data_IF_825480974923
#
_entry.id   IF_825480974923
#
_cell.length_a   1.000
_cell.length_b   1.000
_cell.length_c   1.000
_cell.angle_alpha   90.00
_cell.angle_beta   90.00
_cell.angle_gamma   90.00
#
_symmetry.space_group_name_H-M   'P 1'
#
loop_
_entity.id
_entity.type
_entity.pdbx_description
1 polymer ?
#
# COMPACT_ATOMS: atom_id res chain seq x y z
N UNK A 1 22.71 -20.72 -18.97
CA UNK A 1 20.94 -20.62 -20.11
C UNK A 1 20.31 -19.03 -19.94
N UNK A 2 20.09 -19.23 -20.83
CA UNK A 2 19.35 -17.93 -21.62
C UNK A 2 19.74 -16.71 -21.50
N UNK A 3 20.03 -15.69 -22.34
CA UNK A 3 20.63 -14.48 -22.07
C UNK A 3 19.52 -13.47 -22.61
N UNK A 4 19.34 -12.40 -21.72
CA UNK A 4 18.67 -11.19 -22.55
C UNK A 4 18.88 -10.15 -21.50
N UNK A 5 18.63 -8.43 -21.90
CA UNK A 5 19.66 -7.92 -22.86
C UNK A 5 19.48 -6.72 -22.59
N UNK A 6 21.14 -6.18 -22.72
CA UNK A 6 21.11 -4.43 -22.50
C UNK A 6 20.36 -3.82 -23.19
N UNK A 7 19.57 -2.92 -22.89
CA UNK A 7 19.04 -1.56 -23.13
C UNK A 7 19.37 0.13 -22.71
N UNK A 8 20.18 0.37 -23.40
CA UNK A 8 19.99 1.96 -22.94
C UNK A 8 19.02 2.67 -22.76
N UNK A 9 18.25 3.45 -22.24
CA UNK A 9 17.82 4.18 -22.13
C UNK A 9 18.06 5.59 -20.78
N UNK A 10 17.29 6.65 -20.96
CA UNK A 10 17.53 8.04 -20.61
C UNK A 10 17.27 7.96 -19.07
N UNK A 11 18.11 9.03 -17.97
CA UNK A 11 17.59 9.30 -16.68
C UNK A 11 16.81 10.39 -16.93
N UNK A 12 15.29 9.83 -16.68
CA UNK A 12 14.27 11.20 -15.97
C UNK A 12 14.52 11.19 -14.41
N UNK A 13 15.11 12.08 -13.87
CA UNK A 13 14.79 12.31 -12.56
C UNK A 13 13.33 12.64 -12.07
N UNK A 14 12.55 11.56 -11.50
CA UNK A 14 11.21 11.73 -11.50
C UNK A 14 11.09 11.91 -10.15
N UNK A 15 10.96 12.75 -9.54
CA UNK A 15 10.86 13.45 -8.02
C UNK A 15 9.34 13.14 -7.93
N UNK A 16 9.38 11.87 -7.14
CA UNK A 16 8.09 11.08 -7.02
C UNK A 16 7.87 11.58 -5.33
N UNK A 17 6.71 12.19 -5.42
CA UNK A 17 6.32 11.80 -3.70
C UNK A 17 6.08 10.83 -3.52
N UNK A 18 6.80 10.65 -2.22
CA UNK A 18 6.67 9.53 -1.35
C UNK A 18 5.18 8.62 -1.29
N UNK A 19 4.67 7.85 -1.76
CA UNK A 19 3.38 7.95 -1.51
C UNK A 19 2.91 7.25 0.21
N UNK A 20 2.68 8.36 0.76
CA UNK A 20 2.10 8.46 2.33
C UNK A 20 0.86 6.86 2.44
N UNK A 21 1.31 6.00 3.40
CA UNK A 21 1.06 4.82 3.63
C UNK A 21 0.22 4.84 5.00
N UNK A 22 -1.33 4.11 5.33
CA UNK A 22 -2.07 4.46 6.56
C UNK A 22 -2.59 5.33 6.75
N UNK A 23 -2.12 6.59 5.75
CA UNK A 23 -3.17 7.54 6.79
C UNK A 23 -4.42 8.04 7.29
N UNK A 24 -4.19 8.65 8.08
CA UNK A 24 -5.43 9.41 9.15
C UNK A 24 -5.59 10.26 8.55
N UNK A 25 -6.83 10.73 8.78
CA UNK A 25 -7.37 12.16 7.99
C UNK A 25 -8.02 12.74 9.57
N UNK A 26 -7.80 13.72 9.96
CA UNK A 26 -8.55 14.76 11.19
C UNK A 26 -9.55 15.91 10.22
N UNK A 27 -10.53 15.51 10.20
CA UNK A 27 -11.35 17.25 9.72
C UNK A 27 -11.07 18.27 10.64
N UNK A 28 -11.62 19.30 10.46
CA UNK A 28 -11.41 20.78 11.06
C UNK A 28 -12.68 21.35 10.62
N UNK A 29 -13.38 22.14 11.38
CA UNK A 29 -14.37 22.36 10.74
C UNK A 29 -14.20 24.00 10.20
N UNK A 30 -14.36 24.37 8.69
CA UNK A 30 -13.75 25.80 8.53
C UNK A 30 -14.24 26.59 8.95
N UNK A 31 -13.67 27.94 8.71
CA UNK A 31 -14.67 29.37 9.11
C UNK A 31 -13.92 30.07 10.10
N UNK A 32 -12.76 29.74 10.67
CA UNK A 32 -12.49 30.38 11.68
C UNK A 32 -11.97 31.73 11.48
N UNK A 33 -12.72 32.85 11.52
CA UNK A 33 -12.97 34.47 11.42
C UNK A 33 -12.23 35.04 11.64
N UNK A 34 -10.39 34.57 11.25
CA UNK A 34 -9.70 35.64 11.84
C UNK A 34 -8.30 35.74 10.58
N UNK A 35 -7.00 36.24 10.47
CA UNK A 35 -6.33 36.02 9.75
C UNK A 35 -5.08 34.76 9.54
N UNK A 36 -5.05 33.95 10.09
CA UNK A 36 -4.78 32.87 10.67
C UNK A 36 -5.07 31.94 9.47
N UNK A 37 -3.86 31.11 8.39
CA UNK A 37 -4.29 29.82 7.60
C UNK A 37 -5.31 28.92 7.94
N UNK A 38 -6.76 28.99 7.91
CA UNK A 38 -8.08 28.62 8.12
C UNK A 38 -7.64 27.02 7.67
N UNK A 39 -7.09 25.90 8.96
CA UNK A 39 -6.68 24.33 8.65
C UNK A 39 -8.06 23.33 8.47
N UNK A 40 -8.63 22.46 7.64
CA UNK A 40 -9.53 22.24 7.20
C UNK A 40 -9.41 20.57 7.67
N UNK A 41 -8.49 20.50 7.36
CA UNK A 41 -7.83 19.05 7.49
C UNK A 41 -6.15 18.74 7.94
N UNK A 42 -5.84 18.17 8.96
CA UNK A 42 -4.66 17.09 9.04
C UNK A 42 -4.78 16.05 8.82
N UNK A 43 -3.98 15.73 7.54
CA UNK A 43 -3.52 13.99 7.60
C UNK A 43 -2.17 13.66 7.48
N UNK A 44 -2.27 12.40 8.30
CA UNK A 44 -0.62 11.58 9.18
C UNK A 44 -0.97 10.49 8.37
N UNK A 45 0.60 10.21 7.82
CA UNK A 45 0.78 9.00 7.69
C UNK A 45 2.64 8.81 7.41
N UNK A 46 2.84 7.47 8.03
CA UNK A 46 3.77 6.63 7.90
C UNK A 46 4.13 5.93 6.69
N UNK A 47 5.56 6.26 6.00
CA UNK A 47 5.98 5.23 5.24
C UNK A 47 6.85 4.44 5.10
N UNK A 48 7.47 3.12 4.78
CA UNK A 48 8.34 2.36 5.09
C UNK A 48 9.51 2.47 5.05
N UNK A 49 10.30 3.32 4.63
CA UNK A 49 11.12 4.23 4.63
C UNK A 49 11.86 4.74 5.72
N UNK A 50 10.40 4.63 7.31
CA UNK A 50 10.90 5.30 8.12
C UNK A 50 10.23 7.19 8.12
N UNK A 51 9.39 7.38 6.76
CA UNK A 51 9.28 9.14 6.71
C UNK A 51 7.88 9.15 7.35
N UNK A 52 7.80 9.99 8.24
CA UNK A 52 6.52 10.79 8.50
C UNK A 52 6.04 11.63 7.31
N UNK A 53 4.84 11.43 7.26
CA UNK A 53 4.28 12.50 6.28
C UNK A 53 3.45 13.27 6.77
N UNK A 54 3.27 14.63 6.76
CA UNK A 54 2.00 15.63 7.42
C UNK A 54 1.13 15.93 6.19
N UNK A 55 -0.05 15.97 6.17
CA UNK A 55 -1.13 17.27 5.04
C UNK A 55 -1.99 17.93 5.66
N UNK A 56 -1.59 19.32 5.55
CA UNK A 56 -2.00 19.79 6.14
C UNK A 56 -3.45 20.84 4.91
N UNK A 57 -4.79 21.01 5.15
CA UNK A 57 -5.27 21.24 3.76
C UNK A 57 -5.81 22.93 4.52
N UNK A 58 -5.65 24.04 3.82
CA UNK A 58 -5.67 25.44 3.86
C UNK A 58 -7.09 25.71 3.33
N UNK A 59 -8.45 26.38 3.76
CA UNK A 59 -9.66 26.95 3.00
C UNK A 59 -9.34 27.73 2.91
N UNK A 60 -8.18 29.24 3.37
CA UNK A 60 -8.76 30.40 3.17
C UNK A 60 -7.29 31.23 2.02
N UNK A 61 -5.98 30.30 2.36
CA UNK A 61 -4.77 30.72 1.21
C UNK A 61 -4.56 29.83 0.27
N UNK A 62 -3.46 29.81 -0.78
CA UNK A 62 -3.53 29.25 -1.49
C UNK A 62 -1.86 29.77 -2.29
N UNK A 63 -1.36 30.79 -1.40
CA UNK A 63 -0.18 30.67 -1.46
C UNK A 63 0.26 31.01 0.47
N UNK A 64 1.23 30.99 1.55
CA UNK A 64 1.69 31.52 2.45
C UNK A 64 1.76 32.70 2.66
N UNK A 65 0.81 33.54 3.27
CA UNK A 65 1.28 34.82 3.68
C UNK A 65 2.47 34.58 4.14
N UNK A 66 3.06 35.82 4.04
CA UNK A 66 4.59 36.50 4.63
C UNK A 66 3.94 36.30 5.81
N UNK A 67 4.85 36.64 7.34
CA UNK A 67 4.52 36.08 8.87
C UNK A 67 3.64 35.53 8.98
N UNK A 68 3.39 34.22 8.14
CA UNK A 68 2.36 33.10 8.38
C UNK A 68 3.38 31.81 8.94
N UNK A 69 2.95 30.90 9.97
CA UNK A 69 4.23 29.60 10.06
C UNK A 69 2.59 28.66 10.84
N UNK A 70 3.61 27.54 10.45
CA UNK A 70 2.55 25.93 11.38
C UNK A 70 3.35 25.83 12.47
N UNK A 71 2.75 25.12 13.33
CA UNK A 71 3.33 24.80 14.63
C UNK A 71 2.87 23.52 14.39
N UNK A 72 3.51 22.12 14.70
CA UNK A 72 2.91 20.66 14.80
C UNK A 72 3.71 20.38 16.05
N UNK A 73 2.97 19.78 16.95
CA UNK A 73 2.85 19.81 18.34
C UNK A 73 2.75 18.30 18.43
N UNK A 74 3.43 17.04 19.34
CA UNK A 74 3.13 15.98 19.17
C UNK A 74 3.04 16.01 20.65
N UNK A 75 2.43 14.89 20.65
CA UNK A 75 2.43 14.02 22.44
C UNK A 75 2.40 12.74 21.79
N UNK A 76 4.01 12.56 22.10
CA UNK A 76 4.81 11.30 21.92
C UNK A 76 4.37 9.89 22.14
N UNK A 77 4.44 10.63 23.49
CA UNK A 77 3.84 9.00 25.04
C UNK A 77 2.26 8.91 25.08
N UNK A 78 1.61 9.57 24.36
CA UNK A 78 0.24 9.74 24.46
C UNK A 78 -0.44 10.18 26.21
N UNK A 79 0.54 10.90 26.68
CA UNK A 79 0.57 10.71 28.23
C UNK A 79 0.24 12.62 28.39
N UNK A 80 -0.81 13.03 28.34
CA UNK A 80 -0.78 14.77 28.68
C UNK A 80 -0.17 14.93 30.02
N UNK A 81 0.39 14.68 30.78
CA UNK A 81 1.18 14.90 32.18
C UNK A 81 2.53 15.34 31.88
N UNK A 82 3.38 15.15 30.56
CA UNK A 82 4.76 15.20 30.37
C UNK A 82 4.72 15.87 29.49
N UNK A 83 6.20 16.34 29.25
CA UNK A 83 6.52 17.30 28.12
C UNK A 83 5.86 18.67 28.12
N UNK A 84 5.97 20.13 27.54
CA UNK A 84 5.40 20.96 27.52
C UNK A 84 4.14 20.76 27.20
N UNK A 85 3.25 21.49 28.37
CA UNK A 85 1.85 21.55 28.07
C UNK A 85 1.54 19.77 27.57
N UNK A 86 2.15 18.70 27.85
CA UNK A 86 1.42 17.45 27.04
C UNK A 86 2.23 17.04 25.62
N UNK A 87 3.24 18.15 25.30
CA UNK A 87 3.59 17.82 24.23
C UNK A 87 5.35 17.59 24.06
N UNK A 88 6.22 16.37 23.47
CA UNK A 88 7.54 16.16 23.72
C UNK A 88 8.36 16.75 22.16
N UNK A 89 7.41 17.07 21.44
CA UNK A 89 8.13 17.71 19.87
C UNK A 89 7.10 18.63 19.64
N UNK A 90 7.72 19.14 18.92
CA UNK A 90 7.36 20.64 18.17
C UNK A 90 8.29 20.31 16.53
N UNK A 91 7.46 20.73 15.30
CA UNK A 91 7.74 21.02 14.29
C UNK A 91 7.29 22.81 13.93
N UNK A 92 8.13 23.30 13.44
CA UNK A 92 7.47 24.71 13.28
C UNK A 92 7.91 24.86 11.21
N UNK A 93 6.99 25.25 10.44
CA UNK A 93 7.06 25.14 9.26
C UNK A 93 7.04 27.03 9.31
N UNK A 94 8.03 27.81 8.35
CA UNK A 94 7.84 29.06 8.42
C UNK A 94 7.60 29.63 6.84
N UNK A 95 7.07 30.33 6.84
CA UNK A 95 6.89 30.92 5.30
C UNK A 95 7.41 31.16 4.20
N UNK A 96 8.97 31.24 4.48
CA UNK A 96 10.44 31.39 4.07
C UNK A 96 10.49 29.67 3.55
N UNK A 97 10.15 28.69 3.58
CA UNK A 97 10.13 27.42 3.70
C UNK A 97 11.43 26.75 4.88
N UNK A 98 11.56 27.69 5.52
CA UNK A 98 12.49 27.52 7.18
C UNK A 98 11.48 26.13 7.80
N UNK A 99 12.41 25.52 8.19
CA UNK A 99 11.82 24.20 9.57
C UNK A 99 12.59 24.24 10.50
N UNK A 100 11.84 24.64 11.99
CA UNK A 100 12.62 24.40 12.81
C UNK A 100 12.16 23.38 13.56
N UNK A 101 13.05 22.42 14.84
CA UNK A 101 12.78 21.08 15.15
C UNK A 101 12.73 21.66 16.78
N UNK A 102 12.08 20.73 17.23
CA UNK A 102 12.06 21.20 18.99
C UNK A 102 12.35 19.68 19.57
N UNK A 103 12.72 19.65 20.43
CA UNK A 103 12.43 18.11 21.61
C UNK A 103 12.96 18.03 22.87
N UNK A 104 12.01 17.79 23.58
CA UNK A 104 11.70 17.79 25.19
C UNK A 104 13.07 16.76 25.63
N UNK A 105 13.60 17.86 26.59
CA UNK A 105 15.12 17.57 27.46
C UNK A 105 14.61 17.00 28.64
N UNK A 106 13.46 16.77 28.95
CA UNK A 106 13.32 16.78 30.16
C UNK A 106 12.70 18.26 31.49
N UNK A 107 12.84 18.81 30.69
CA UNK A 107 12.83 20.83 31.26
C UNK A 107 12.27 21.26 30.39
N UNK A 108 12.70 21.57 29.75
CA UNK A 108 11.99 22.69 28.15
C UNK A 108 11.93 21.26 26.31
N UNK A 109 11.13 22.57 26.23
CA UNK A 109 11.33 21.95 24.30
C UNK A 109 12.79 22.85 24.09
N UNK A 110 13.88 22.06 23.55
CA UNK A 110 15.14 22.70 23.04
C UNK A 110 15.17 22.34 21.71
N UNK A 111 15.46 23.38 20.83
CA UNK A 111 15.96 23.17 19.36
C UNK A 111 16.98 22.38 19.37
N UNK A 112 16.95 21.54 17.94
CA UNK A 112 17.54 20.66 17.64
C UNK A 112 17.79 20.74 16.26
N UNK A 113 18.83 20.26 15.16
CA UNK A 113 18.52 20.08 13.60
C UNK A 113 17.33 19.06 13.28
N UNK A 114 16.86 19.94 12.48
CA UNK A 114 15.83 19.50 11.09
C UNK A 114 16.41 18.38 10.37
N UNK A 115 17.47 17.48 10.41
CA UNK A 115 18.06 17.15 9.68
C UNK A 115 16.97 15.90 8.80
N UNK A 116 17.26 16.09 7.33
CA UNK A 116 15.38 15.25 6.52
C UNK A 116 14.71 15.37 6.64
N UNK A 117 14.39 16.60 7.37
CA UNK A 117 13.02 17.40 7.49
C UNK A 117 12.60 18.10 6.30
N UNK A 118 11.26 18.06 5.29
CA UNK A 118 11.38 18.66 4.28
C UNK A 118 9.96 19.49 4.44
N UNK A 119 9.54 20.46 3.46
CA UNK A 119 8.07 21.10 3.77
C UNK A 119 8.04 21.79 2.58
N UNK A 120 6.70 21.74 2.13
CA UNK A 120 6.47 23.02 0.96
C UNK A 120 4.67 22.95 1.42
N UNK A 121 4.48 24.20 0.97
CA UNK A 121 3.20 24.74 0.90
C UNK A 121 3.19 25.34 -0.56
N UNK A 122 1.96 24.65 -1.10
CA UNK A 122 1.52 24.97 -2.70
C UNK A 122 0.02 24.69 -2.59
N UNK A 123 -0.89 25.64 -3.39
CA UNK A 123 -2.15 25.14 -3.48
C UNK A 123 -2.97 24.86 -2.60
N UNK A 124 -2.91 25.63 -1.11
CA UNK A 124 -3.69 25.51 -0.01
C UNK A 124 -3.59 24.26 0.47
N UNK A 125 -2.00 23.49 0.66
CA UNK A 125 -1.79 22.40 1.41
C UNK A 125 -0.33 22.55 1.12
N UNK A 126 0.13 22.41 2.92
CA UNK A 126 1.35 22.14 3.20
C UNK A 126 1.60 20.61 3.27
N UNK A 127 2.86 20.01 2.42
CA UNK A 127 3.09 18.54 2.88
C UNK A 127 4.69 19.08 3.34
N UNK A 128 4.54 18.52 4.80
CA UNK A 128 5.81 18.44 5.81
C UNK A 128 6.16 16.50 5.95
N UNK A 129 7.44 16.37 5.42
CA UNK A 129 7.94 15.05 5.70
C UNK A 129 8.93 14.85 6.92
N UNK A 130 9.04 14.08 7.84
CA UNK A 130 10.16 14.35 8.76
C UNK A 130 10.66 12.57 8.78
N UNK A 131 11.29 12.39 9.47
CA UNK A 131 12.10 10.91 9.72
C UNK A 131 11.17 10.49 10.96
N UNK A 132 10.54 9.24 11.20
CA UNK A 132 10.39 9.23 12.17
C UNK A 132 11.28 8.60 13.50
N UNK A 133 12.35 8.32 13.76
CA UNK A 133 13.80 8.47 13.87
C UNK A 133 13.90 9.36 14.57
N UNK A 134 13.26 10.68 14.26
CA UNK A 134 13.02 12.33 15.20
C UNK A 134 12.16 12.26 16.36
N UNK A 135 10.94 11.04 16.17
CA UNK A 135 10.25 10.99 17.22
C UNK A 135 10.57 9.38 18.41
N UNK A 136 11.32 9.24 17.68
CA UNK A 136 11.49 8.13 18.55
C UNK A 136 10.65 6.66 18.04
N UNK A 137 10.66 6.81 16.72
CA UNK A 137 9.85 5.80 16.15
C UNK A 137 8.23 5.01 16.20
N UNK A 138 7.27 6.04 16.33
CA UNK A 138 6.48 5.79 17.46
C UNK A 138 5.10 5.44 16.51
N UNK A 139 4.34 4.37 16.75
CA UNK A 139 3.18 4.01 16.14
C UNK A 139 1.67 5.06 16.89
N UNK A 140 1.91 5.73 17.83
CA UNK A 140 0.94 5.94 18.54
C UNK A 140 1.22 7.28 18.61
N UNK A 141 0.55 8.44 18.75
CA UNK A 141 0.60 10.04 19.62
C UNK A 141 -0.25 11.27 18.81
N UNK A 142 -0.17 11.75 19.86
CA UNK A 142 -1.31 12.74 19.88
C UNK A 142 -0.79 13.54 18.81
N UNK A 143 -1.60 14.54 18.17
CA UNK A 143 -0.71 15.66 16.84
C UNK A 143 -2.10 16.76 17.37
N UNK A 144 -1.50 18.18 17.16
CA UNK A 144 -2.47 18.99 17.58
C UNK A 144 -1.23 20.11 16.22
N UNK A 145 -1.92 20.74 15.20
CA UNK A 145 -1.37 21.72 13.79
C UNK A 145 -2.13 22.80 14.61
N UNK A 146 -1.49 23.94 14.80
CA UNK A 146 -1.45 25.09 14.99
C UNK A 146 -0.61 25.98 13.76
N UNK A 147 -1.49 26.24 13.19
CA UNK A 147 -1.56 28.00 11.79
C UNK A 147 -1.15 29.08 12.81
N UNK A 148 -0.60 29.99 12.64
CA UNK A 148 -0.49 31.64 13.12
C UNK A 148 -0.26 32.28 11.48
N UNK A 149 -0.34 33.42 12.09
CA UNK A 149 -0.49 34.67 11.31
C UNK A 149 0.15 35.92 11.82
N UNK A 150 1.23 36.79 12.15
CA UNK A 150 2.10 38.00 13.15
C UNK A 150 1.33 39.14 11.81
N UNK A 151 0.25 39.63 12.55
CA UNK A 151 -0.22 40.78 11.75
C UNK A 151 0.72 42.46 12.92
N UNK A 152 1.17 42.90 11.81
CA UNK A 152 1.59 44.35 12.62
C UNK A 152 0.03 45.50 12.32
N UNK A 153 -0.41 45.81 13.46
CA UNK A 153 -0.93 46.64 13.30
C UNK A 153 -0.88 48.02 13.95
N UNK A 154 -0.63 48.96 13.57
CA UNK A 154 0.11 50.28 14.47
C UNK A 154 1.55 50.08 14.58
N UNK A 155 1.11 50.18 16.43
CA UNK A 155 2.66 49.96 17.22
C UNK A 155 2.28 48.66 17.72
N UNK A 156 1.44 47.77 17.40
CA UNK A 156 0.94 46.66 18.12
C UNK A 156 0.88 45.09 16.98
N UNK A 157 1.92 43.89 17.38
CA UNK A 157 1.66 42.80 16.78
C UNK A 157 0.17 42.14 17.24
N UNK A 158 -0.18 41.38 16.40
CA UNK A 158 -1.57 40.61 16.71
C UNK A 158 -1.37 39.39 16.25
N UNK A 159 -0.96 38.25 16.91
CA UNK A 159 -1.13 36.71 16.39
C UNK A 159 -2.30 36.07 16.09
N UNK A 160 -3.00 36.05 15.00
CA UNK A 160 -4.05 35.32 15.07
C UNK A 160 -3.61 33.87 14.35
N UNK A 161 -4.82 32.87 15.39
CA UNK A 161 -4.56 31.67 15.30
C UNK A 161 -5.38 30.23 14.81
N UNK A 162 -5.37 29.57 14.52
CA UNK A 162 -6.54 28.41 14.28
C UNK A 162 -5.76 27.47 14.41
N UNK A 163 -6.40 26.31 15.68
CA UNK A 163 -5.83 25.27 16.15
C UNK A 163 -6.87 23.96 15.23
N UNK A 164 -5.73 22.89 14.83
CA UNK A 164 -6.98 21.62 14.45
C UNK A 164 -5.72 20.27 15.21
N UNK A 165 -6.78 19.51 16.01
CA UNK A 165 -8.32 20.01 16.32
C UNK A 165 -8.43 21.03 16.91
N UNK A 166 -9.78 21.88 17.06
CA UNK A 166 -9.97 22.69 18.33
C UNK A 166 -10.16 22.81 19.77
N UNK A 167 -9.52 21.30 19.77
CA UNK A 167 -9.98 20.66 21.64
C UNK A 167 -8.96 19.86 21.68
N UNK A 168 -7.69 19.91 22.20
CA UNK A 168 -6.61 18.91 22.94
C UNK A 168 -5.56 18.66 21.33
N UNK A 169 -5.19 16.88 21.54
CA UNK A 169 -4.84 16.54 20.28
C UNK A 169 -5.34 15.28 19.61
N UNK A 170 -5.39 15.28 18.52
CA UNK A 170 -6.01 14.44 17.54
C UNK A 170 -5.06 13.07 17.88
N UNK A 171 -5.82 11.55 18.39
CA UNK A 171 -4.44 10.58 18.34
C UNK A 171 -4.52 10.04 16.94
N UNK A 172 -3.21 10.07 16.39
CA UNK A 172 -2.93 8.94 15.64
C UNK A 172 -2.29 8.06 15.88
N UNK A 173 -3.09 6.55 15.15
CA UNK A 173 -2.77 5.40 15.59
C UNK A 173 -2.33 5.12 14.42
N UNK A 174 -1.41 4.86 13.68
CA UNK A 174 -0.75 4.25 12.43
C UNK A 174 -0.76 2.96 12.40
N UNK A 175 -0.96 2.40 10.92
CA UNK A 175 -0.90 0.64 10.76
C UNK A 175 0.87 0.76 11.21
N UNK A 176 1.33 0.82 11.84
CA UNK A 176 2.45 0.54 12.77
C UNK A 176 3.00 -0.92 11.42
N UNK A 177 4.13 -0.27 11.03
CA UNK A 177 4.60 -0.84 9.73
C UNK A 177 5.20 -1.97 10.14
N UNK A 178 4.88 -3.23 9.84
CA UNK A 178 5.68 -4.69 10.31
C UNK A 178 6.98 -4.31 10.17
N UNK A 179 7.78 -4.10 11.42
CA UNK A 179 9.17 -4.69 11.23
C UNK A 179 9.86 -5.99 11.61
N UNK A 180 10.63 -6.17 10.67
CA UNK A 180 11.64 -7.37 11.09
C UNK A 180 12.63 -7.10 10.69
N UNK A 181 13.39 -7.09 12.25
CA UNK A 181 14.87 -7.14 12.52
C UNK A 181 15.71 -8.24 11.80
N UNK A 182 16.81 -8.34 10.99
CA UNK A 182 17.75 -8.87 10.77
C UNK A 182 19.20 -8.54 11.41
N UNK A 183 20.35 -9.28 11.84
CA UNK A 183 21.49 -9.33 12.58
C UNK A 183 22.53 -8.36 11.32
N UNK A 184 23.44 -7.61 12.30
CA UNK A 184 24.05 -6.64 10.92
C UNK A 184 25.51 -7.37 11.53
N UNK A 185 26.30 -7.31 10.27
CA UNK A 185 27.91 -7.78 9.91
C UNK A 185 28.11 -8.71 9.97
N UNK A 186 26.54 -9.62 9.26
CA UNK A 186 26.75 -10.90 8.92
C UNK A 186 26.73 -11.18 7.57
N UNK A 187 26.19 -10.10 6.20
CA UNK A 187 27.01 -10.06 5.29
C UNK A 187 28.58 -10.34 4.95
N UNK A 188 28.54 -11.50 3.89
CA UNK A 188 29.69 -10.89 3.48
C UNK A 188 30.38 -10.06 2.61
N UNK A 189 30.12 -9.90 1.38
CA UNK A 189 30.63 -8.83 0.64
C UNK A 189 29.30 -8.13 0.51
N UNK A 190 28.15 -8.90 0.43
CA UNK A 190 26.57 -7.92 -0.14
C UNK A 190 26.17 -6.71 0.59
N UNK A 191 25.65 -6.26 0.24
CA UNK A 191 24.62 -5.21 1.01
C UNK A 191 24.08 -5.78 2.50
N UNK A 192 23.86 -5.24 3.39
CA UNK A 192 23.74 -5.54 4.86
C UNK A 192 22.35 -5.71 4.99
N UNK A 193 21.31 -6.61 5.06
CA UNK A 193 20.55 -6.36 5.61
C UNK A 193 20.62 -6.39 6.94
N UNK A 194 20.05 -5.37 7.50
CA UNK A 194 19.36 -5.08 9.04
C UNK A 194 18.08 -4.95 9.15
N UNK A 195 17.27 -4.80 8.54
CA UNK A 195 15.87 -4.62 8.74
C UNK A 195 15.16 -5.01 7.70
N UNK A 196 13.96 -5.55 7.70
CA UNK A 196 12.73 -4.97 6.50
C UNK A 196 11.29 -4.40 7.27
N UNK A 197 11.09 -3.52 7.16
CA UNK A 197 9.93 -2.96 7.09
C UNK A 197 8.51 -2.71 6.13
N UNK A 198 7.50 -3.54 6.60
CA UNK A 198 6.69 -3.52 5.38
C UNK A 198 4.92 -2.78 6.10
N UNK A 199 4.58 -1.90 5.16
CA UNK A 199 3.59 -1.49 5.32
C UNK A 199 2.42 -1.78 4.13
N UNK A 200 0.89 -1.48 4.42
CA UNK A 200 0.11 -1.71 3.44
C UNK A 200 -1.19 -0.08 3.53
N UNK A 201 -1.34 0.11 1.86
CA UNK A 201 -1.87 1.28 1.94
C UNK A 201 -3.49 0.79 1.46
N UNK A 202 -5.04 1.85 2.25
CA UNK A 202 -6.12 1.24 1.01
C UNK A 202 -6.05 1.14 -0.01
N UNK A 203 -5.22 2.09 -0.90
CA UNK A 203 -5.84 1.97 -2.43
C UNK A 203 -4.79 0.33 -3.00
N UNK A 204 -4.42 -0.72 -2.02
CA UNK A 204 -3.73 -1.50 -1.68
C UNK A 204 -2.47 -1.81 -2.58
N UNK A 205 -1.92 -0.67 -2.20
CA UNK A 205 -0.03 -0.95 -2.72
C UNK A 205 0.58 -1.29 -0.97
N UNK A 206 1.27 -2.34 -1.23
CA UNK A 206 1.76 -3.07 -0.13
C UNK A 206 3.31 -2.49 -0.52
N UNK A 207 3.97 -2.37 0.51
CA UNK A 207 5.52 -1.01 0.29
C UNK A 207 6.49 -2.14 1.56
N UNK A 208 7.32 -2.58 0.83
CA UNK A 208 8.65 -3.50 1.50
C UNK A 208 10.17 -2.26 1.12
N UNK A 209 10.22 -2.18 2.48
CA UNK A 209 11.70 -1.53 2.58
C UNK A 209 12.76 -1.95 3.33
N UNK A 210 13.53 -2.18 2.75
CA UNK A 210 15.06 -2.93 3.37
C UNK A 210 16.11 -1.84 3.49
N UNK A 211 16.80 -2.36 4.70
CA UNK A 211 17.75 -0.96 5.42
C UNK A 211 19.30 -2.09 5.13
N UNK A 212 19.92 -1.04 3.89
CA UNK A 212 21.03 -1.81 3.93
C UNK A 212 22.48 -0.59 4.35
N UNK A 213 22.90 -0.62 5.33
CA UNK A 213 23.39 0.51 5.86
C UNK A 213 25.16 0.73 5.43
N UNK A 214 25.45 -0.62 5.05
CA UNK A 214 26.90 -0.37 4.56
C UNK A 214 26.83 0.02 2.94
N UNK A 215 25.57 0.55 2.36
CA UNK A 215 25.86 0.92 0.97
C UNK A 215 24.23 2.10 1.27
N UNK A 216 24.91 3.32 0.71
CA UNK A 216 24.10 4.57 0.88
C UNK A 216 23.24 4.69 -0.59
N UNK A 217 23.64 3.81 -1.77
CA UNK A 217 22.89 3.58 -3.00
C UNK A 217 23.12 2.36 -3.22
N UNK A 218 21.80 1.16 -3.69
CA UNK A 218 22.30 -0.54 -4.58
C UNK A 218 23.25 -0.11 -5.33
N UNK A 219 24.42 -0.91 -5.37
CA UNK A 219 25.69 -1.36 -6.30
C UNK A 219 24.76 -1.66 -7.25
N UNK A 220 25.21 -1.31 -9.15
CA UNK A 220 24.56 -2.30 -10.52
C UNK A 220 24.39 -3.70 -10.05
N UNK A 221 25.63 -3.83 -8.99
CA UNK A 221 25.89 -5.34 -9.51
C UNK A 221 25.49 -6.00 -8.27
N UNK A 222 24.89 -5.14 -7.06
CA UNK A 222 24.18 -5.68 -6.50
C UNK A 222 22.69 -6.12 -6.48
N UNK A 223 22.58 -7.23 -5.86
CA UNK A 223 20.75 -7.97 -5.92
C UNK A 223 20.20 -8.08 -4.93
N UNK A 224 18.76 -7.27 -4.75
CA UNK A 224 17.84 -7.47 -4.07
C UNK A 224 16.84 -8.80 -4.60
N UNK A 225 16.55 -9.97 -3.68
CA UNK A 225 15.46 -10.73 -4.57
C UNK A 225 14.66 -10.87 -3.43
N UNK A 226 12.93 -11.08 -3.28
CA UNK A 226 12.45 -11.40 -2.80
C UNK A 226 11.18 -12.53 -2.62
N UNK A 227 11.73 -13.18 -2.56
CA UNK A 227 11.31 -14.47 -2.45
C UNK A 227 9.59 -14.12 -1.30
N UNK A 228 8.29 -14.61 -2.60
CA UNK A 228 6.88 -13.99 -1.79
C UNK A 228 6.26 -15.58 -1.67
N UNK A 229 5.77 -16.41 -0.57
CA UNK A 229 4.69 -16.93 -0.53
C UNK A 229 2.95 -16.29 -0.31
N UNK A 230 2.97 -16.25 -1.49
CA UNK A 230 1.73 -15.95 -1.92
C UNK A 230 0.58 -16.15 -1.63
N UNK A 231 0.14 -17.45 -1.66
CA UNK A 231 -0.68 -18.07 -0.83
C UNK A 231 -1.08 -18.45 0.48
N UNK A 232 0.08 -18.15 1.35
CA UNK A 232 0.58 -18.28 2.77
C UNK A 232 0.57 -19.95 2.95
N UNK A 233 1.03 -20.94 1.93
CA UNK A 233 1.07 -22.30 2.45
C UNK A 233 2.78 -22.65 2.15
N UNK A 234 3.72 -22.68 2.67
CA UNK A 234 4.79 -23.23 2.51
C UNK A 234 4.84 -24.78 1.56
N UNK A 235 3.61 -25.58 1.78
CA UNK A 235 4.03 -26.48 0.37
C UNK A 235 3.94 -26.29 -0.73
N UNK A 236 3.76 -25.33 -1.37
CA UNK A 236 3.30 -24.95 -2.36
C UNK A 236 4.62 -23.97 -2.98
N UNK A 237 4.60 -23.55 -4.54
CA UNK A 237 5.79 -22.89 -5.21
C UNK A 237 7.06 -23.54 -5.15
N UNK A 238 8.29 -23.05 -5.40
CA UNK A 238 9.83 -23.59 -4.97
C UNK A 238 10.01 -22.97 -3.44
N UNK A 239 10.69 -23.84 -2.56
CA UNK A 239 10.63 -23.79 -1.58
C UNK A 239 9.52 -22.88 -0.89
N UNK A 240 8.17 -22.91 -1.22
CA UNK A 240 7.23 -22.02 -0.35
C UNK A 240 6.92 -21.15 -1.39
N UNK A 241 8.09 -20.60 -2.30
CA UNK A 241 7.32 -19.42 -3.15
C UNK A 241 6.59 -19.05 -4.08
N UNK A 242 5.83 -18.47 -4.67
CA UNK A 242 5.03 -18.36 -5.91
C UNK A 242 5.32 -17.46 -6.43
N UNK A 243 6.12 -15.79 -5.63
CA UNK A 243 6.36 -15.07 -6.38
C UNK A 243 7.86 -14.66 -5.98
N UNK A 244 8.59 -14.23 -7.31
CA UNK A 244 9.61 -13.92 -7.20
C UNK A 244 10.19 -12.04 -7.49
N UNK A 245 10.30 -11.13 -7.18
CA UNK A 245 10.91 -9.87 -7.21
C UNK A 245 12.40 -9.62 -7.35
N UNK A 246 12.92 -9.72 -8.52
CA UNK A 246 14.44 -9.17 -8.43
C UNK A 246 14.84 -8.01 -8.91
N UNK A 247 15.54 -6.92 -8.26
CA UNK A 247 16.12 -5.50 -7.87
C UNK A 247 17.47 -6.01 -8.44
N UNK A 248 17.84 -5.34 -9.60
CA UNK A 248 19.16 -5.37 -10.27
C UNK A 248 19.73 -4.01 -10.94
N UNK A 249 20.73 -3.43 -10.40
CA UNK A 249 20.83 -2.40 -11.16
C UNK A 249 20.05 -0.71 -11.29
N UNK A 250 19.03 -1.11 -10.31
CA UNK A 250 17.45 -0.57 -10.68
C UNK A 250 16.62 -0.49 -11.25
N UNK A 251 16.53 -1.53 -12.26
CA UNK A 251 16.28 -2.46 -13.01
C UNK A 251 14.61 -3.61 -11.76
N UNK A 252 13.62 -3.38 -11.98
CA UNK A 252 12.96 -4.57 -11.38
C UNK A 252 12.39 -5.37 -11.82
N UNK A 253 12.21 -7.26 -12.00
CA UNK A 253 11.27 -8.14 -12.56
C UNK A 253 10.63 -8.51 -11.22
N UNK A 254 9.13 -9.10 -11.42
CA UNK A 254 8.67 -10.37 -11.06
C UNK A 254 8.58 -11.58 -11.87
N UNK A 255 9.08 -12.38 -11.37
CA UNK A 255 8.55 -13.83 -12.21
C UNK A 255 7.66 -14.92 -11.13
N UNK A 256 6.63 -15.64 -11.47
CA UNK A 256 5.97 -16.54 -10.96
C UNK A 256 5.94 -18.15 -11.43
N UNK A 257 6.11 -18.54 -10.29
CA UNK A 257 6.38 -20.08 -10.18
C UNK A 257 5.02 -20.90 -11.13
N UNK A 258 5.55 -21.54 -12.28
CA UNK A 258 5.06 -22.71 -12.82
C UNK A 258 5.49 -24.16 -12.34
N UNK A 259 3.95 -23.87 -11.47
CA UNK A 259 4.02 -25.99 -10.71
C UNK A 259 4.53 -26.77 -11.83
N UNK A 260 3.83 -26.89 -12.82
CA UNK A 260 3.52 -27.96 -13.66
C UNK A 260 4.93 -27.45 -14.88
N UNK A 261 5.66 -27.03 -14.78
CA UNK A 261 7.05 -26.58 -15.54
C UNK A 261 8.13 -27.17 -14.81
N UNK A 262 7.90 -26.87 -13.31
CA UNK A 262 8.60 -26.59 -12.28
C UNK A 262 10.27 -25.46 -12.69
N UNK A 263 9.21 -24.34 -12.92
CA UNK A 263 10.08 -22.75 -13.34
C UNK A 263 9.89 -21.68 -13.54
N UNK A 264 10.44 -19.99 -13.15
CA UNK A 264 9.98 -19.28 -13.19
C UNK A 264 10.08 -18.86 -14.49
N UNK A 265 8.33 -18.36 -14.10
CA UNK A 265 8.27 -17.53 -15.60
C UNK A 265 8.04 -16.13 -15.42
N UNK A 266 8.66 -14.64 -15.97
CA UNK A 266 8.84 -13.86 -16.41
C UNK A 266 7.16 -13.05 -16.44
N UNK A 267 6.74 -12.21 -15.45
CA UNK A 267 5.43 -11.53 -15.64
C UNK A 267 5.32 -9.94 -16.35
N UNK A 268 4.34 -9.83 -17.34
CA UNK A 268 4.50 -8.24 -17.74
C UNK A 268 4.44 -7.39 -16.91
N UNK A 269 5.39 -6.31 -16.59
CA UNK A 269 5.10 -5.55 -15.64
C UNK A 269 4.94 -4.03 -15.60
N UNK A 270 4.07 -3.19 -15.84
CA UNK A 270 4.10 -1.88 -15.54
C UNK A 270 3.95 -1.40 -14.75
N UNK A 271 2.13 -1.76 -14.14
CA UNK A 271 1.37 -1.12 -13.52
C UNK A 271 1.27 -1.74 -11.85
N UNK A 272 1.86 -2.51 -11.45
CA UNK A 272 1.89 -3.29 -10.19
C UNK A 272 3.30 -3.51 -9.28
N UNK A 273 4.57 -2.91 -9.51
CA UNK A 273 5.44 -2.69 -9.13
C UNK A 273 6.19 -1.36 -9.43
N UNK A 274 6.66 -1.41 -7.98
CA UNK A 274 7.95 -0.15 -8.00
C UNK A 274 9.24 -0.47 -7.47
N UNK A 275 10.26 0.07 -7.65
CA UNK A 275 11.38 0.64 -6.83
C UNK A 275 11.49 1.70 -6.30
N UNK A 276 11.98 1.89 -5.48
CA UNK A 276 12.99 3.45 -5.02
C UNK A 276 14.17 3.30 -4.40
N UNK A 277 15.07 3.47 -4.09
CA UNK A 277 16.41 3.40 -3.57
C UNK A 277 16.47 5.51 -2.88
N UNK A 278 16.33 4.99 -1.70
CA UNK A 278 16.50 6.64 -1.01
C UNK A 278 17.77 6.50 0.22
N UNK A 279 19.27 6.88 0.29
CA UNK A 279 20.10 6.47 1.24
C UNK A 279 20.09 5.28 1.30
N UNK A 280 20.32 4.72 2.39
CA UNK A 280 20.48 3.32 2.59
C UNK A 280 19.61 2.45 2.81
N UNK A 281 18.02 2.46 1.98
CA UNK A 281 16.64 1.97 1.97
C UNK A 281 16.49 1.88 0.55
N UNK A 282 16.61 0.83 0.15
CA UNK A 282 15.71 0.06 -1.08
C UNK A 282 14.13 -0.58 -0.55
N UNK A 283 13.20 0.27 -1.22
CA UNK A 283 11.85 0.50 -1.01
C UNK A 283 11.11 -0.47 -2.52
N UNK A 284 10.21 -1.40 -2.70
CA UNK A 284 10.18 -2.39 -3.24
C UNK A 284 7.99 -1.76 -2.97
N UNK A 285 7.29 -1.26 -3.87
CA UNK A 285 5.98 -1.56 -3.75
C UNK A 285 4.96 -2.29 -4.71
N UNK A 286 4.85 -3.41 -3.97
CA UNK A 286 3.82 -4.66 -4.50
C UNK A 286 2.40 -4.16 -4.48
N UNK A 287 1.37 -4.35 -5.60
CA UNK A 287 0.16 -3.69 -5.28
C UNK A 287 -0.79 -5.14 -4.62
N UNK A 288 -1.21 -5.04 -3.96
CA UNK A 288 -1.87 -6.76 -2.92
C UNK A 288 -2.85 -7.08 -4.15
N UNK A 289 -3.05 -6.76 -5.54
CA UNK A 289 -3.61 -7.46 -6.80
C UNK A 289 -2.69 -9.06 -6.92
N UNK A 290 -1.36 -8.91 -6.45
CA UNK A 290 -0.39 -10.06 -6.42
C UNK A 290 -0.47 -10.60 -6.30
N UNK A 291 -1.19 -10.98 -4.42
CA UNK A 291 -1.11 -11.80 -3.22
C UNK A 291 -2.76 -12.96 -4.05
N UNK A 292 -2.44 -14.01 -3.52
CA UNK A 292 -3.44 -15.27 -3.72
C UNK A 292 -4.44 -15.57 -2.43
N UNK A 293 -3.67 -15.30 -1.38
CA UNK A 293 -4.40 -14.91 -0.10
C UNK A 293 -4.47 -13.51 0.29
N UNK A 294 -5.47 -13.27 0.72
CA UNK A 294 -6.25 -11.65 0.58
C UNK A 294 -5.56 -10.67 1.93
N UNK A 295 -4.87 -11.84 2.82
CA UNK A 295 -5.02 -10.79 4.22
C UNK A 295 -3.48 -11.04 4.95
N UNK A 296 -2.92 -12.40 4.14
CA UNK A 296 -1.53 -12.56 4.41
C UNK A 296 -1.04 -13.06 3.66
N UNK A 297 0.78 -12.64 3.95
CA UNK A 297 1.70 -13.08 2.97
C UNK A 297 3.17 -13.29 3.72
N UNK A 298 3.89 -14.64 3.12
CA UNK A 298 5.30 -14.90 3.56
C UNK A 298 6.26 -13.72 2.51
N UNK A 299 7.35 -13.15 3.16
CA UNK A 299 8.49 -13.09 2.26
C UNK A 299 9.79 -13.16 2.79
N UNK A 300 10.76 -13.08 2.43
CA UNK A 300 11.79 -13.09 2.97
C UNK A 300 12.71 -12.01 1.82
N UNK A 301 13.93 -11.85 1.87
CA UNK A 301 14.86 -11.12 0.96
C UNK A 301 16.35 -11.43 1.22
N UNK A 302 16.53 -11.61 0.26
CA UNK A 302 18.20 -11.92 -0.10
C UNK A 302 18.98 -10.78 -0.45
N UNK A 303 19.99 -10.79 -0.23
CA UNK A 303 20.82 -9.90 -1.28
C UNK A 303 22.09 -10.36 -1.34
N UNK A 304 22.36 -10.44 -2.96
CA UNK A 304 23.96 -10.60 -2.94
C UNK A 304 24.46 -9.38 -4.04
N UNK A 305 25.83 -10.04 -4.13
CA UNK A 305 27.05 -9.24 -4.57
C UNK A 305 27.40 -10.04 -6.18
N UNK A 306 27.16 -9.64 -7.24
CA UNK A 306 27.71 -10.45 -8.52
C UNK A 306 28.75 -10.02 -8.90
N UNK A 307 29.77 -10.93 -9.70
CA UNK A 307 30.62 -10.30 -10.85
C UNK A 307 29.51 -10.69 -11.71
N UNK A 308 29.46 -9.42 -12.49
CA UNK A 308 28.95 -9.78 -13.68
C UNK A 308 29.78 -10.15 -15.08
N UNK A 309 31.19 -9.86 -14.88
CA UNK A 309 31.66 -10.71 -15.84
C UNK A 309 31.90 -11.86 -16.07
N UNK A 310 31.79 -12.58 -14.80
CA UNK A 310 32.05 -13.89 -14.33
C UNK A 310 30.93 -14.70 -14.55
N UNK A 311 29.65 -14.09 -13.73
CA UNK A 311 28.33 -14.79 -13.30
C UNK A 311 28.94 -15.47 -11.93
N UNK A 312 29.73 -14.68 -11.11
CA UNK A 312 29.72 -15.08 -9.95
C UNK A 312 29.22 -14.71 -8.81
N UNK A 313 28.62 -15.23 -7.41
CA UNK A 313 28.32 -14.62 -6.56
C UNK A 313 29.35 -14.38 -5.76
N UNK A 314 29.39 -12.90 -5.45
CA UNK A 314 30.75 -13.01 -4.63
C UNK A 314 30.48 -13.01 -2.92
N UNK A 315 29.35 -12.90 -2.65
CA UNK A 315 28.48 -12.46 -0.77
C UNK A 315 27.15 -12.53 -1.29
N UNK A 316 26.60 -13.07 -0.04
CA UNK A 316 25.18 -12.98 -0.13
C UNK A 316 24.78 -12.91 1.94
N UNK A 317 23.94 -12.25 1.39
CA UNK A 317 23.18 -12.08 2.99
C UNK A 317 21.53 -12.47 2.97
N UNK A 318 21.20 -12.91 4.36
CA UNK A 318 19.76 -13.65 4.04
C UNK A 318 18.85 -13.15 5.29
N UNK A 319 17.91 -12.52 5.10
CA UNK A 319 16.95 -12.17 5.78
C UNK A 319 15.25 -12.65 5.55
N UNK A 320 14.86 -13.93 6.19
CA UNK A 320 15.70 -14.15 7.63
C UNK A 320 16.26 -15.09 7.39
N UNK A 321 17.67 -15.12 8.30
CA UNK A 321 18.71 -16.40 8.99
C UNK A 321 18.58 -17.66 8.99
N UNK A 322 17.28 -18.14 8.74
CA UNK A 322 17.21 -19.35 9.05
C UNK A 322 16.42 -19.89 7.78
N UNK A 323 16.52 -19.34 6.32
CA UNK A 323 15.95 -19.00 5.72
C UNK A 323 14.74 -19.32 5.46
N UNK A 324 13.40 -19.20 6.55
CA UNK A 324 12.66 -19.24 6.37
C UNK A 324 11.57 -17.18 6.13
N UNK A 325 10.31 -17.97 5.93
CA UNK A 325 9.47 -16.66 5.79
C UNK A 325 9.08 -15.55 6.82
N UNK A 326 9.15 -14.58 6.66
CA UNK A 326 8.42 -13.57 7.42
C UNK A 326 7.31 -13.97 7.28
N UNK A 327 6.09 -13.52 8.17
CA UNK A 327 4.73 -13.22 7.70
C UNK A 327 4.32 -11.67 7.94
N UNK A 328 3.32 -11.46 6.90
CA UNK A 328 3.36 -10.09 7.08
C UNK A 328 1.42 -10.08 6.49
N UNK A 329 0.55 -9.48 7.76
CA UNK A 329 -0.76 -9.11 7.51
C UNK A 329 -1.31 -7.90 7.18
N UNK A 330 -2.12 -7.79 6.02
CA UNK A 330 -2.45 -6.59 5.41
C UNK A 330 -3.44 -6.02 7.06
N UNK A 331 -3.16 -4.70 7.41
CA UNK A 331 -4.01 -3.86 8.16
C UNK A 331 -4.90 -2.98 7.37
N UNK A 332 -4.85 -2.73 6.27
CA UNK A 332 -5.56 -1.96 5.81
C UNK A 332 -6.44 -2.52 4.01
N UNK A 333 -6.52 -3.96 4.49
CA UNK A 333 -7.05 -4.62 3.38
C UNK A 333 -8.10 -4.03 2.25
N UNK A 334 -7.98 -3.89 1.22
CA UNK A 334 -8.59 -3.86 0.33
C UNK A 334 -10.16 -4.23 0.55
N UNK A 335 -11.18 -3.18 0.18
CA UNK A 335 -12.92 -3.97 0.57
C UNK A 335 -13.42 -4.64 -0.94
N UNK A 336 -12.80 -5.95 -0.67
CA UNK A 336 -13.79 -6.92 -1.35
C UNK A 336 -15.16 -7.17 -1.87
N UNK A 337 -14.89 -6.84 -3.28
CA UNK A 337 -16.38 -6.51 -4.47
C UNK A 337 -15.95 -7.68 -5.29
N UNK A 338 -17.11 -8.22 -5.65
CA UNK A 338 -17.42 -9.18 -6.72
C UNK A 338 -17.41 -8.34 -7.99
N UNK A 339 -16.49 -8.94 -9.13
CA UNK A 339 -16.85 -8.28 -10.57
C UNK A 339 -17.80 -9.17 -11.06
N UNK A 340 -18.27 -8.66 -11.82
CA UNK A 340 -19.30 -9.47 -12.86
C UNK A 340 -18.86 -9.11 -14.23
N UNK A 341 -19.08 -9.98 -15.52
CA UNK A 341 -19.36 -9.60 -16.87
C UNK A 341 -20.67 -10.43 -17.29
N UNK A 342 -20.88 -10.01 -18.67
CA UNK A 342 -21.65 -10.67 -19.27
C UNK A 342 -21.90 -11.92 -19.41
N UNK A 343 -23.37 -12.69 -18.33
CA UNK A 343 -23.26 -13.79 -18.46
C UNK A 343 -23.23 -14.38 -19.76
N UNK A 344 -23.18 -15.46 -20.13
CA UNK A 344 -23.11 -16.47 -21.63
C UNK A 344 -23.45 -18.14 -21.40
N UNK A 345 -24.25 -18.50 -22.48
CA UNK A 345 -24.96 -20.08 -22.48
C UNK A 345 -23.57 -20.75 -23.33
N UNK A 346 -23.87 -21.82 -23.02
CA UNK A 346 -23.31 -23.37 -23.63
C UNK A 346 -23.92 -24.52 -23.54
N UNK A 347 -24.78 -24.84 -25.18
CA UNK A 347 -24.06 -24.33 -26.40
C UNK A 347 -24.52 -22.87 -26.44
N UNK A 348 -24.51 -22.01 -27.14
CA UNK A 348 -24.56 -20.65 -27.26
C UNK A 348 -25.88 -20.68 -27.66
N UNK A 349 -26.75 -21.67 -28.33
CA UNK A 349 -28.13 -21.47 -27.89
C UNK A 349 -28.88 -22.67 -27.78
N UNK A 350 -29.28 -22.62 -26.28
CA UNK A 350 -30.08 -23.45 -25.49
C UNK A 350 -31.52 -24.26 -26.82
N UNK A 351 -31.16 -26.00 -26.13
CA UNK A 351 -32.20 -26.16 -27.40
C UNK A 351 -33.03 -27.28 -25.92
N UNK A 352 -34.24 -26.89 -26.85
CA UNK A 352 -35.42 -27.69 -25.85
C UNK A 352 -34.95 -29.67 -25.83
N UNK A 353 -35.25 -29.60 -24.67
CA UNK A 353 -34.73 -31.53 -23.95
C UNK A 353 -33.10 -31.62 -23.36
N UNK A 354 -32.15 -30.23 -24.11
CA UNK A 354 -30.66 -30.92 -24.02
C UNK A 354 -30.29 -30.20 -22.74
N UNK A 355 -29.07 -30.72 -22.37
CA UNK A 355 -28.12 -29.93 -21.24
C UNK A 355 -27.85 -28.26 -21.92
N UNK A 356 -27.67 -27.35 -20.85
CA UNK A 356 -27.69 -26.23 -21.08
C UNK A 356 -26.94 -25.83 -19.84
N UNK A 357 -25.38 -24.67 -20.19
CA UNK A 357 -25.45 -24.25 -19.07
C UNK A 357 -25.07 -22.73 -19.33
N UNK A 358 -25.19 -22.15 -18.13
CA UNK A 358 -24.99 -20.41 -17.86
C UNK A 358 -23.82 -20.35 -17.56
N UNK A 359 -22.88 -19.65 -18.15
CA UNK A 359 -21.65 -18.98 -17.21
C UNK A 359 -21.61 -17.61 -17.04
N UNK A 360 -20.92 -17.21 -15.84
CA UNK A 360 -21.00 -15.34 -15.20
C UNK A 360 -19.44 -15.58 -15.09
N UNK A 361 -18.72 -15.46 -15.80
CA UNK A 361 -17.47 -14.69 -15.37
C UNK A 361 -17.67 -13.85 -13.98
N UNK A 362 -16.47 -14.39 -13.14
CA UNK A 362 -16.37 -13.55 -11.57
C UNK A 362 -15.41 -13.07 -11.87
N UNK A 363 -14.50 -12.20 -11.50
CA UNK A 363 -13.33 -11.97 -10.43
C UNK A 363 -13.60 -11.15 -9.41
N UNK A 364 -12.65 -10.86 -8.50
CA UNK A 364 -12.63 -10.27 -7.26
C UNK A 364 -11.92 -8.90 -7.79
N UNK A 365 -12.80 -7.84 -6.70
CA UNK A 365 -11.97 -6.15 -6.88
C UNK A 365 -10.47 -5.94 -6.64
N UNK A 366 -9.88 -6.74 -5.84
CA UNK A 366 -8.67 -6.59 -4.98
C UNK A 366 -7.92 -7.41 -5.68
N UNK A 367 -7.91 -8.73 -6.23
CA UNK A 367 -7.07 -9.53 -7.02
C UNK A 367 -7.01 -9.51 -8.79
N UNK A 368 -8.29 -8.81 -9.07
CA UNK A 368 -8.38 -8.84 -10.05
C UNK A 368 -8.56 -10.50 -10.95
N UNK A 369 -7.91 -11.23 -10.41
CA UNK A 369 -8.14 -12.95 -10.20
C UNK A 369 -9.84 -13.59 -10.75
N UNK A 370 -9.90 -14.48 -11.42
CA UNK A 370 -11.26 -15.39 -11.27
C UNK A 370 -11.29 -15.67 -9.77
N UNK A 371 -12.51 -15.92 -9.72
CA UNK A 371 -12.66 -16.62 -8.29
C UNK A 371 -12.55 -18.36 -8.51
N UNK A 372 -11.77 -18.93 -7.39
CA UNK A 372 -11.86 -20.39 -7.60
C UNK A 372 -12.29 -21.31 -6.48
N UNK A 373 -13.36 -20.37 -5.60
CA UNK A 373 -14.07 -21.03 -4.46
C UNK A 373 -15.32 -20.04 -4.25
N UNK A 374 -16.70 -20.50 -3.41
CA UNK A 374 -17.43 -20.33 -3.47
C UNK A 374 -18.98 -21.14 -3.83
N UNK A 375 -20.03 -20.06 -3.56
CA UNK A 375 -21.19 -21.09 -3.94
C UNK A 375 -22.04 -20.44 -5.08
N UNK A 376 -22.69 -21.00 -5.85
CA UNK A 376 -23.74 -20.28 -6.86
C UNK A 376 -25.24 -21.06 -6.62
N UNK A 377 -26.07 -19.67 -6.73
CA UNK A 377 -27.55 -20.15 -6.72
C UNK A 377 -27.77 -19.63 -7.69
N UNK A 378 -28.79 -20.52 -8.57
CA UNK A 378 -29.57 -20.37 -10.06
C UNK A 378 -30.93 -20.23 -9.42
N UNK A 379 -31.54 -19.11 -9.87
CA UNK A 379 -32.94 -18.76 -10.22
C UNK A 379 -33.31 -19.02 -11.74
N UNK A 380 -33.70 -20.06 -11.99
CA UNK A 380 -34.01 -20.32 -13.57
C UNK A 380 -35.37 -20.43 -13.50
N UNK A 381 -35.93 -19.91 -14.58
CA UNK A 381 -37.23 -19.53 -15.55
C UNK A 381 -37.56 -20.27 -16.55
N UNK A 382 -38.14 -21.24 -17.12
CA UNK A 382 -38.91 -21.78 -18.48
C UNK A 382 -40.05 -21.35 -18.29
N UNK A 383 -40.28 -20.63 -19.53
CA UNK A 383 -41.99 -19.87 -19.72
C UNK A 383 -42.46 -19.60 -18.12
N UNK A 384 -41.40 -18.80 -17.45
CA UNK A 384 -42.23 -18.82 -16.01
C UNK A 384 -42.91 -19.88 -15.11
N UNK A 385 -41.95 -21.11 -15.32
CA UNK A 385 -41.83 -22.32 -14.49
C UNK A 385 -40.39 -22.27 -14.35
N UNK A 386 -40.45 -22.98 -12.26
CA UNK A 386 -38.90 -22.58 -12.18
C UNK A 386 -38.37 -24.29 -12.98
N UNK A 387 -37.47 -23.92 -13.82
CA UNK A 387 -36.57 -25.16 -13.29
C UNK A 387 -35.44 -25.73 -12.76
N UNK A 388 -35.23 -27.18 -12.21
CA UNK A 388 -34.05 -27.50 -11.71
C UNK A 388 -32.36 -27.08 -12.36
N UNK A 389 -32.10 -26.24 -11.35
CA UNK A 389 -30.32 -25.95 -11.93
C UNK A 389 -29.73 -26.63 -10.83
N UNK A 390 -28.34 -26.71 -11.29
CA UNK A 390 -27.27 -27.25 -10.23
C UNK A 390 -26.24 -25.98 -10.25
N UNK A 391 -25.73 -24.98 -9.71
CA UNK A 391 -24.76 -24.28 -9.27
C UNK A 391 -23.42 -24.71 -8.78
N UNK A 392 -22.31 -24.02 -9.51
CA UNK A 392 -20.73 -24.45 -8.82
C UNK A 392 -19.50 -23.18 -9.35
N UNK A 393 -18.73 -23.25 -8.71
CA UNK A 393 -17.65 -22.14 -9.22
C UNK A 393 -16.87 -23.40 -10.15
N UNK A 394 -15.87 -22.61 -11.28
CA UNK A 394 -15.37 -23.22 -12.16
C UNK A 394 -14.44 -22.81 -12.76
N UNK A 395 -12.97 -22.46 -12.62
CA UNK A 395 -12.33 -21.77 -13.86
C UNK A 395 -12.74 -20.13 -13.97
N UNK A 396 -13.02 -19.48 -12.20
CA UNK A 396 -13.55 -18.41 -12.73
C UNK A 396 -14.30 -17.92 -13.00
N UNK A 397 -15.44 -18.90 -12.94
CA UNK A 397 -16.58 -18.58 -13.16
C UNK A 397 -18.03 -19.25 -12.47
N UNK A 398 -18.98 -18.38 -12.06
CA UNK A 398 -20.13 -18.98 -11.85
C UNK A 398 -21.25 -20.03 -12.89
N UNK A 399 -21.31 -20.90 -12.72
CA UNK A 399 -21.92 -22.17 -13.76
C UNK A 399 -23.08 -22.28 -13.18
N UNK A 400 -24.16 -22.08 -13.75
CA UNK A 400 -25.51 -22.91 -13.22
C UNK A 400 -25.82 -23.72 -14.46
N UNK A 401 -25.93 -25.17 -14.38
CA UNK A 401 -26.08 -26.49 -15.45
C UNK A 401 -27.42 -26.87 -15.40
N UNK A 402 -28.30 -26.90 -16.49
CA UNK A 402 -29.77 -27.53 -16.33
C UNK A 402 -29.86 -28.58 -17.51
N UNK A 403 -31.08 -29.22 -17.83
CA UNK A 403 -31.92 -29.76 -18.81
C UNK A 403 -32.68 -28.78 -19.37
N UNK A 404 -32.57 -28.33 -20.41
CA UNK A 404 -33.93 -27.05 -20.94
C UNK A 404 -35.56 -28.10 -21.20
N UNK A 405 -35.96 -27.38 -20.24
CA UNK A 405 -37.73 -28.40 -20.11
C UNK A 405 -38.40 -28.44 -22.00
N UNK A 406 -39.03 -29.17 -22.28
CA UNK A 406 -39.57 -29.41 -23.74
C UNK A 406 -40.43 -28.48 -23.83
N UNK A 407 -40.58 -28.02 -25.08
CA UNK A 407 -41.58 -27.25 -25.54
C UNK A 407 -41.14 -25.40 -24.59
N UNK A 408 -40.25 -25.37 -24.38
CA UNK A 408 -39.73 -23.90 -23.72
C UNK A 408 -39.23 -22.95 -25.21
N UNK A 409 -40.18 -21.97 -25.21
CA UNK A 409 -39.44 -20.81 -26.39
C UNK A 409 -38.18 -20.03 -25.37
N UNK A 410 -38.55 -19.98 -23.82
CA UNK A 410 -37.05 -18.78 -23.50
C UNK A 410 -37.04 -19.32 -21.96
N UNK A 411 -35.52 -18.87 -21.78
CA UNK A 411 -35.42 -19.23 -20.07
C UNK A 411 -34.37 -18.00 -20.11
N UNK A 412 -35.27 -17.72 -18.63
CA UNK A 412 -34.89 -16.52 -17.97
C UNK A 412 -34.57 -16.34 -16.78
N UNK A 413 -33.95 -15.55 -15.96
CA UNK A 413 -33.24 -16.09 -14.41
C UNK A 413 -32.57 -14.74 -14.09
N UNK A 414 -32.10 -15.35 -12.99
CA UNK A 414 -30.41 -14.39 -12.59
C UNK A 414 -29.45 -15.85 -11.92
N UNK A 415 -28.45 -15.45 -11.91
CA UNK A 415 -27.12 -16.07 -11.23
C UNK A 415 -26.52 -15.45 -10.29
N UNK A 416 -26.90 -16.29 -8.88
CA UNK A 416 -26.01 -15.35 -8.02
C UNK A 416 -24.56 -16.06 -7.49
N UNK A 417 -23.54 -15.05 -7.48
CA UNK A 417 -22.26 -16.07 -7.05
C UNK A 417 -22.08 -15.32 -5.67
N UNK A 418 -21.67 -16.00 -4.90
CA UNK A 418 -20.70 -15.96 -3.48
C UNK A 418 -19.58 -16.58 -3.22
N UNK A 419 -18.57 -15.25 -2.52
CA UNK A 419 -17.33 -15.57 -2.48
C UNK A 419 -16.67 -14.50 -1.54
N UNK A 420 -15.77 -15.35 -0.60
CA UNK A 420 -15.37 -13.96 0.61
C UNK A 420 -16.71 -13.57 1.02
N UNK A 421 -17.67 -14.01 1.82
CA UNK A 421 -18.69 -13.17 2.40
C UNK A 421 -19.11 -12.04 1.36
N UNK A 422 -19.13 -11.97 0.26
CA UNK A 422 -19.98 -10.84 -0.54
C UNK A 422 -20.23 -11.76 -1.55
N UNK A 423 -21.54 -10.84 -2.39
CA UNK A 423 -21.93 -11.64 -3.73
C UNK A 423 -21.99 -10.64 -4.80
N UNK A 424 -22.41 -11.10 -6.10
CA UNK A 424 -22.63 -10.90 -7.12
C UNK A 424 -23.69 -11.35 -7.73
N UNK A 425 -24.90 -11.18 -8.08
CA UNK A 425 -25.92 -11.45 -9.23
C UNK A 425 -25.68 -10.73 -10.61
N UNK A 426 -26.21 -11.93 -11.41
CA UNK A 426 -26.27 -11.56 -13.07
C UNK A 426 -27.74 -12.16 -13.33
N UNK A 427 -28.51 -11.16 -14.24
CA UNK A 427 -30.01 -11.39 -15.04
C UNK A 427 -29.39 -11.92 -15.95
N UNK A 428 -30.32 -12.78 -16.74
CA UNK A 428 -29.71 -13.61 -17.87
C UNK A 428 -31.23 -13.59 -18.43
N UNK A 429 -31.25 -13.95 -19.81
CA UNK A 429 -32.24 -14.46 -20.92
C UNK A 429 -31.72 -15.11 -22.37
N UNK A 430 -32.13 -16.43 -22.36
CA UNK A 430 -31.85 -16.53 -23.62
C UNK A 430 -32.93 -17.59 -24.54
N UNK A 431 -33.06 -17.20 -25.61
CA UNK A 431 -34.09 -17.71 -26.76
C UNK A 431 -33.80 -19.10 -26.78
N UNK A 432 -34.97 -20.03 -26.35
CA UNK A 432 -35.08 -21.71 -27.01
C UNK A 432 -34.69 -22.09 -28.31
N UNK A 433 -34.22 -22.65 -28.63
CA UNK A 433 -34.84 -23.62 -30.23
C UNK A 433 -35.09 -24.64 -30.15
#
# INVERSE_FOLDING_TARGET
>A
MRKALAGALALGVFLFASLAFGAATFADDPGDDNAAPDVTSVSVSEAPDGMLTLVVRVGNYQSLPADSWFNFWFDLDSNPLTGDEGDEALVRYLADGGIDFYLWDGAALTERTSTGMTGQFAAGVLTLVAPESSFGRLSTFGILAVSARAQSFAETEFIATDFAPDRGRSTYTGAAPGSFPDPSADQDAAPDITSVRVSDAKDGWISIAVATPNYATLPGEAVLLFSLDLDNKASTGDNGAEGLITVIGGEIQLERWDSRAETWVGDELPTRLRVRNAGNVVTVDLHSSELVDEARFGFSVTAADLDLGSEEILGADFAPEDGTFWRYALTNRPALRLLATKAFGAPAQPRAGRPFTISLPVSRSDTKRGITNGTVTCNVAADRTKVRSTGRVRAGRGECSLIVPAGTGAIRGSLTVRSGGKSVTARFSFKVR
#
